data_IF_055443283912
#
_entry.id   IF_055443283912
#
_cell.length_a   1.000
_cell.length_b   1.000
_cell.length_c   1.000
_cell.angle_alpha   90.00
_cell.angle_beta   90.00
_cell.angle_gamma   90.00
#
_symmetry.space_group_name_H-M   'P 1'
#
loop_
_entity.id
_entity.type
_entity.pdbx_description
1 polymer ?
#
# COMPACT_ATOMS: atom_id res chain seq x y z
N UNK A 1 -4.36 -1.98 -39.35
CA UNK A 1 -3.56 -1.55 -37.87
C UNK A 1 -3.80 -1.03 -37.43
N UNK A 2 -4.58 -1.60 -36.10
CA UNK A 2 -5.28 -0.08 -35.29
C UNK A 2 -3.72 -0.03 -34.45
N UNK A 3 -3.30 1.40 -34.56
CA UNK A 3 -2.26 1.95 -33.61
C UNK A 3 -2.64 2.00 -31.77
N UNK A 4 -2.07 0.80 -30.99
CA UNK A 4 -2.21 0.88 -29.77
C UNK A 4 -1.58 2.05 -29.24
N UNK A 5 -2.81 2.84 -28.79
CA UNK A 5 -2.27 4.39 -28.58
C UNK A 5 -1.52 3.87 -26.85
N UNK A 6 -0.44 4.48 -27.08
CA UNK A 6 -0.01 4.01 -25.73
C UNK A 6 -0.54 4.71 -24.48
N UNK A 7 -0.86 4.04 -23.57
CA UNK A 7 -1.31 4.38 -22.26
C UNK A 7 0.07 4.51 -21.09
N UNK A 8 0.21 5.34 -21.23
CA UNK A 8 0.76 6.03 -19.81
C UNK A 8 0.63 5.47 -18.42
N UNK A 9 1.16 4.61 -18.13
CA UNK A 9 0.69 4.53 -16.23
C UNK A 9 0.56 5.26 -15.42
N UNK A 10 0.89 5.04 -14.09
CA UNK A 10 -0.13 5.90 -13.21
C UNK A 10 1.37 6.81 -12.73
N UNK A 11 2.74 6.06 -12.06
CA UNK A 11 3.83 6.08 -12.04
C UNK A 11 4.42 7.51 -13.14
N UNK A 12 4.78 6.93 -14.29
CA UNK A 12 5.12 8.13 -15.06
C UNK A 12 3.94 9.39 -15.19
N UNK A 13 2.94 9.36 -15.23
CA UNK A 13 1.80 10.48 -14.97
C UNK A 13 2.46 11.21 -13.80
N UNK A 14 2.70 10.41 -12.32
CA UNK A 14 3.03 11.27 -11.13
C UNK A 14 4.80 12.33 -11.63
N UNK A 15 5.37 11.54 -12.21
CA UNK A 15 6.51 11.91 -12.54
C UNK A 15 6.75 13.37 -12.80
N UNK A 16 5.50 13.17 -14.34
CA UNK A 16 5.42 14.65 -14.80
C UNK A 16 5.05 15.42 -14.13
N UNK A 17 3.94 15.22 -13.16
CA UNK A 17 3.04 16.06 -12.52
C UNK A 17 4.09 16.64 -11.46
N UNK A 18 4.73 15.87 -11.07
CA UNK A 18 6.03 16.43 -9.91
C UNK A 18 6.52 17.52 -11.07
N UNK A 19 7.45 17.22 -12.28
CA UNK A 19 8.25 18.11 -13.05
C UNK A 19 7.53 19.32 -12.89
N UNK A 20 5.80 19.18 -13.51
CA UNK A 20 5.19 20.06 -13.92
C UNK A 20 4.89 21.14 -12.67
N UNK A 21 4.74 20.23 -11.29
CA UNK A 21 4.43 21.20 -10.19
C UNK A 21 5.80 21.78 -9.83
N UNK A 22 6.95 21.43 -9.99
CA UNK A 22 8.33 22.49 -9.79
C UNK A 22 8.50 23.38 -10.94
N UNK A 23 8.08 23.53 -12.27
CA UNK A 23 8.34 23.99 -13.09
C UNK A 23 7.26 25.54 -13.05
N UNK A 24 6.40 25.17 -12.49
CA UNK A 24 5.15 26.12 -12.24
C UNK A 24 5.40 26.82 -10.76
N UNK A 25 5.97 26.19 -9.78
CA UNK A 25 5.89 27.00 -8.61
C UNK A 25 7.15 27.31 -8.39
N UNK A 26 8.45 27.36 -9.65
CA UNK A 26 9.71 28.17 -10.18
C UNK A 26 9.41 28.97 -10.70
N UNK A 27 8.56 29.03 -12.02
CA UNK A 27 8.82 30.29 -12.75
C UNK A 27 7.49 30.62 -13.41
N UNK A 28 6.02 30.40 -13.02
CA UNK A 28 4.59 30.80 -12.24
C UNK A 28 4.75 32.15 -11.61
N UNK A 29 3.77 33.08 -11.84
CA UNK A 29 3.46 34.26 -11.11
C UNK A 29 2.56 33.44 -9.50
N UNK A 30 2.83 34.30 -9.13
CA UNK A 30 2.11 33.35 -7.44
C UNK A 30 0.82 33.20 -7.46
N UNK A 31 -0.42 34.28 -8.05
CA UNK A 31 -1.61 34.26 -8.23
C UNK A 31 -1.87 33.18 -9.04
N UNK A 32 -0.79 32.43 -10.39
CA UNK A 32 -1.23 30.98 -10.59
C UNK A 32 -0.98 29.67 -9.88
N UNK A 33 -0.25 30.19 -8.76
CA UNK A 33 0.31 28.64 -8.17
C UNK A 33 -0.40 28.76 -7.52
N UNK A 34 -1.12 29.79 -7.04
CA UNK A 34 -2.22 29.48 -5.25
C UNK A 34 -3.79 28.98 -6.67
N UNK A 35 -3.68 29.41 -7.63
CA UNK A 35 -4.64 28.92 -8.68
C UNK A 35 -4.84 27.20 -8.80
N UNK A 36 -3.43 26.41 -8.86
CA UNK A 36 -3.06 25.53 -8.96
C UNK A 36 -3.19 24.38 -7.37
N UNK A 37 -3.00 25.21 -6.58
CA UNK A 37 -2.79 24.94 -5.18
C UNK A 37 -4.72 25.20 -4.66
N UNK A 38 -5.14 25.54 -5.21
CA UNK A 38 -6.87 25.47 -5.14
C UNK A 38 -7.27 24.44 -5.63
N UNK A 39 -7.42 24.08 -6.70
CA UNK A 39 -7.67 23.23 -7.37
C UNK A 39 -7.36 22.18 -6.78
N UNK A 40 -6.05 21.74 -6.39
CA UNK A 40 -5.34 20.79 -5.56
C UNK A 40 -6.26 20.61 -4.43
N UNK A 41 -6.43 21.77 -3.68
CA UNK A 41 -7.05 21.73 -2.76
C UNK A 41 -8.75 20.89 -2.56
N UNK A 42 -9.52 21.22 -3.59
CA UNK A 42 -10.53 20.31 -3.90
C UNK A 42 -10.30 18.79 -4.07
N UNK A 43 -9.42 18.06 -4.81
CA UNK A 43 -9.33 16.81 -4.50
C UNK A 43 -8.97 16.60 -3.36
N UNK A 44 -8.52 17.09 -2.85
CA UNK A 44 -8.48 16.78 -1.20
C UNK A 44 -9.18 16.48 -0.33
N UNK A 45 -10.02 17.46 -0.59
CA UNK A 45 -11.71 17.51 -0.06
C UNK A 45 -12.36 16.28 -0.25
N UNK A 46 -12.34 16.05 -1.53
CA UNK A 46 -13.23 15.06 -2.31
C UNK A 46 -12.79 13.93 -1.63
N UNK A 47 -11.18 13.76 -1.72
CA UNK A 47 -10.58 12.35 -1.38
C UNK A 47 -10.73 11.75 0.39
N UNK A 48 -11.01 13.02 1.43
CA UNK A 48 -11.15 13.02 2.63
C UNK A 48 -12.66 12.76 2.66
N UNK A 49 -13.86 13.32 1.84
CA UNK A 49 -15.06 12.20 1.89
C UNK A 49 -15.20 10.91 1.58
N UNK A 50 -14.60 10.77 0.37
CA UNK A 50 -14.92 9.27 -0.03
C UNK A 50 -14.07 8.19 0.84
N UNK A 51 -12.70 8.62 1.49
CA UNK A 51 -12.05 7.14 2.14
C UNK A 51 -12.60 6.63 3.50
N UNK A 52 -13.16 7.11 3.80
CA UNK A 52 -14.38 6.73 4.92
C UNK A 52 -15.22 5.75 4.43
N UNK A 53 -15.82 5.89 3.14
CA UNK A 53 -17.03 5.14 2.38
C UNK A 53 -15.97 3.94 1.61
N UNK A 54 -14.59 3.96 1.13
CA UNK A 54 -13.77 3.20 0.82
C UNK A 54 -13.09 2.33 1.69
N UNK A 55 -13.25 2.59 3.26
CA UNK A 55 -12.85 1.57 4.10
C UNK A 55 -14.12 0.79 4.35
N UNK A 56 -15.48 1.30 4.73
CA UNK A 56 -16.67 0.97 4.89
C UNK A 56 -16.83 -0.46 3.58
N UNK A 57 -16.29 0.31 2.28
CA UNK A 57 -16.80 -1.07 1.24
C UNK A 57 -15.71 -2.23 1.04
N UNK A 58 -14.29 -1.74 1.24
CA UNK A 58 -13.51 -3.00 0.88
C UNK A 58 -13.30 -4.18 2.48
N UNK A 59 -13.37 -2.83 3.62
CA UNK A 59 -12.70 -4.13 4.65
C UNK A 59 -14.24 -4.82 5.05
N UNK A 60 -15.27 -4.63 4.84
CA UNK A 60 -16.25 -5.13 4.95
C UNK A 60 -16.40 -6.29 3.93
N UNK A 61 -16.45 -6.62 2.48
CA UNK A 61 -15.82 -7.30 1.31
C UNK A 61 -15.15 -8.12 1.99
N UNK A 62 -14.06 -7.38 2.28
CA UNK A 62 -12.44 -8.37 2.27
C UNK A 62 -12.93 -9.23 3.64
N UNK A 63 -13.35 -9.01 4.76
CA UNK A 63 -13.68 -9.87 5.79
C UNK A 63 -14.69 -11.02 5.85
N UNK A 64 -16.06 -10.30 4.83
CA UNK A 64 -16.83 -11.36 4.22
C UNK A 64 -16.54 -12.37 3.33
N UNK A 65 -15.13 -12.06 2.34
CA UNK A 65 -15.37 -13.13 1.48
C UNK A 65 -14.27 -13.78 2.50
N UNK A 66 -13.65 -14.13 3.20
CA UNK A 66 -12.41 -14.43 4.07
C UNK A 66 -13.19 -16.46 4.34
N UNK A 67 -13.14 -17.12 3.51
CA UNK A 67 -14.27 -18.43 3.29
C UNK A 67 -14.45 -18.87 4.55
N UNK A 68 -14.96 -19.67 5.05
CA UNK A 68 -16.03 -20.35 5.89
C UNK A 68 -15.25 -22.28 6.14
N UNK A 69 -14.36 -22.48 4.65
CA UNK A 69 -14.41 -23.89 4.36
C UNK A 69 -13.11 -24.49 4.73
N UNK A 70 -12.09 -23.52 5.12
CA UNK A 70 -10.63 -24.15 4.59
C UNK A 70 -10.37 -24.39 5.93
N UNK A 71 -10.71 -24.24 6.92
CA UNK A 71 -10.28 -24.16 8.55
C UNK A 71 -9.42 -23.73 9.30
N UNK A 72 -7.87 -25.21 9.39
CA UNK A 72 -6.92 -24.71 9.61
C UNK A 72 -5.97 -23.95 8.54
N UNK A 73 -5.98 -24.33 7.59
CA UNK A 73 -5.50 -23.59 6.40
C UNK A 73 -5.26 -22.52 5.93
N UNK A 74 -6.48 -21.82 6.24
CA UNK A 74 -6.83 -20.44 6.36
C UNK A 74 -6.62 -19.68 6.93
N UNK A 75 -6.57 -20.35 8.54
CA UNK A 75 -5.72 -20.22 9.81
C UNK A 75 -4.58 -19.56 9.88
N UNK A 76 -3.46 -21.25 8.85
CA UNK A 76 -2.17 -20.77 9.26
C UNK A 76 -1.87 -19.91 7.62
N UNK A 77 -2.37 -19.74 6.36
CA UNK A 77 -1.96 -18.80 5.80
C UNK A 77 -2.41 -17.58 6.01
N UNK A 78 -3.44 -16.79 6.82
CA UNK A 78 -3.82 -15.50 7.29
C UNK A 78 -2.72 -15.82 8.29
N UNK A 79 -1.99 -16.71 9.50
CA UNK A 79 -0.86 -16.18 10.44
C UNK A 79 0.41 -15.71 9.24
N UNK A 80 0.32 -16.60 8.49
CA UNK A 80 1.91 -16.03 7.69
C UNK A 80 1.77 -14.79 7.31
N UNK A 81 1.01 -15.09 6.33
CA UNK A 81 0.55 -13.80 5.64
C UNK A 81 0.63 -12.63 6.92
N UNK A 82 -0.33 -12.21 7.59
CA UNK A 82 -0.15 -11.02 8.24
C UNK A 82 1.31 -11.03 9.33
N UNK A 83 1.58 -12.01 9.79
CA UNK A 83 2.95 -11.96 10.56
C UNK A 83 3.82 -11.51 9.62
N UNK A 84 3.79 -12.30 7.98
CA UNK A 84 5.05 -11.82 7.37
C UNK A 84 4.91 -10.16 7.10
N UNK A 85 3.96 -9.35 6.74
CA UNK A 85 3.36 -8.21 7.05
C UNK A 85 3.80 -7.17 7.88
N UNK A 86 3.52 -7.94 9.39
CA UNK A 86 3.92 -6.90 10.65
C UNK A 86 5.42 -7.32 10.76
N UNK A 87 6.20 -8.29 10.25
CA UNK A 87 7.12 -8.38 10.63
C UNK A 87 7.93 -7.29 9.72
N UNK A 88 8.09 -7.49 8.17
CA UNK A 88 7.89 -6.72 7.20
C UNK A 88 8.00 -5.24 7.77
N UNK A 89 6.76 -4.71 8.54
CA UNK A 89 6.76 -3.50 8.29
C UNK A 89 7.48 -2.99 9.79
N UNK A 90 7.73 -3.68 10.77
CA UNK A 90 8.70 -3.55 11.77
C UNK A 90 10.19 -3.51 11.62
N UNK A 91 10.58 -4.51 10.76
CA UNK A 91 11.63 -3.87 10.23
C UNK A 91 11.90 -3.41 9.40
N UNK A 92 11.46 -2.67 8.68
CA UNK A 92 11.25 -1.69 7.91
C UNK A 92 11.37 -0.30 8.76
N UNK A 93 10.48 0.45 9.72
CA UNK A 93 11.05 1.01 10.90
C UNK A 93 12.56 1.08 11.34
N UNK A 94 12.87 -0.15 12.06
CA UNK A 94 14.08 -0.61 12.70
C UNK A 94 15.55 0.03 11.64
N UNK A 95 15.12 -0.45 10.40
CA UNK A 95 16.31 -0.04 9.12
C UNK A 95 16.12 1.44 8.79
N UNK A 96 14.85 2.17 8.55
CA UNK A 96 14.43 3.46 8.37
C UNK A 96 15.15 4.40 9.53
N UNK A 97 14.57 4.15 10.57
CA UNK A 97 14.85 5.19 11.65
C UNK A 97 16.41 4.84 12.53
N UNK A 98 17.06 3.75 12.30
CA UNK A 98 18.33 3.68 12.42
C UNK A 98 19.29 4.53 11.44
N UNK A 99 18.85 3.90 9.57
CA UNK A 99 19.50 4.47 8.85
C UNK A 99 19.05 5.81 8.03
N UNK A 100 18.47 6.48 7.88
CA UNK A 100 17.97 7.53 7.57
C UNK A 100 18.50 9.19 8.14
N UNK A 101 18.80 9.46 9.97
CA UNK A 101 19.51 9.78 10.67
C UNK A 101 20.74 10.37 9.73
N UNK A 102 21.70 9.18 9.05
CA UNK A 102 22.90 9.54 8.39
C UNK A 102 22.97 10.06 7.11
N UNK A 103 21.84 10.55 6.67
CA UNK A 103 21.81 10.77 5.75
C UNK A 103 21.26 12.39 5.08
N UNK A 104 19.84 12.01 6.27
CA UNK A 104 19.13 13.38 6.39
C UNK A 104 19.90 14.58 7.63
N UNK A 105 20.84 15.07 6.69
CA UNK A 105 21.21 16.00 7.49
C UNK A 105 20.42 16.93 8.16
N UNK A 106 20.34 17.62 9.27
CA UNK A 106 20.22 18.92 9.89
C UNK A 106 20.04 19.90 9.23
N UNK A 107 20.55 20.71 8.18
CA UNK A 107 20.80 21.84 7.86
C UNK A 107 19.51 21.57 6.37
N UNK A 108 19.30 20.56 5.77
CA UNK A 108 18.36 20.20 5.01
C UNK A 108 16.73 20.08 5.64
N UNK A 109 16.52 20.02 6.91
CA UNK A 109 15.39 19.52 7.80
C UNK A 109 15.24 20.82 8.49
N UNK A 110 16.23 21.86 8.78
CA UNK A 110 16.36 23.04 9.43
C UNK A 110 15.42 23.66 8.03
N UNK A 111 16.30 23.65 6.63
CA UNK A 111 15.06 24.80 5.82
C UNK A 111 14.10 24.39 5.62
N UNK A 112 13.66 22.94 5.79
CA UNK A 112 12.41 22.51 5.42
C UNK A 112 11.43 23.42 6.76
N UNK A 113 11.68 23.26 7.23
CA UNK A 113 11.10 23.85 9.15
C UNK A 113 10.96 25.07 8.75
N UNK A 114 12.09 25.89 8.69
CA UNK A 114 12.07 27.38 8.08
C UNK A 114 11.31 28.07 7.06
N UNK A 115 10.96 27.29 6.64
CA UNK A 115 9.94 27.40 5.37
C UNK A 115 8.12 26.65 5.60
N UNK A 116 8.25 26.13 6.48
CA UNK A 116 6.22 25.65 7.29
C UNK A 116 5.68 27.14 7.20
N UNK A 117 5.97 28.38 7.44
CA UNK A 117 5.09 29.62 6.92
C UNK A 117 4.84 29.73 5.53
N UNK A 118 5.74 29.63 4.66
CA UNK A 118 5.81 30.05 3.40
C UNK A 118 4.88 29.20 2.36
N UNK A 119 3.83 28.43 2.80
CA UNK A 119 2.92 27.65 2.21
C UNK A 119 1.82 28.78 1.53
N UNK A 120 1.46 28.23 0.03
CA UNK A 120 0.73 28.92 -0.51
C UNK A 120 -0.66 28.88 -0.20
N UNK A 121 -1.73 30.35 0.30
CA UNK A 121 -2.97 30.43 0.56
C UNK A 121 -3.94 30.31 -0.43
N UNK A 122 -4.43 28.87 -0.42
CA UNK A 122 -5.49 28.73 -2.10
C UNK A 122 -6.12 30.19 -1.85
N UNK A 123 -7.06 30.43 -2.96
CA UNK A 123 -7.92 31.45 -2.95
C UNK A 123 -9.74 31.30 -2.16
N UNK A 124 -9.80 30.02 -2.15
CA UNK A 124 -11.00 29.72 -1.44
C UNK A 124 -10.64 28.10 -1.11
N UNK A 125 -11.16 27.74 0.34
CA UNK A 125 -10.98 25.96 0.32
C UNK A 125 -13.20 25.71 0.43
N UNK A 126 -13.36 24.80 0.22
CA UNK A 126 -14.57 24.20 -0.20
C UNK A 126 -14.33 22.47 1.54
N UNK A 127 -15.77 22.91 2.04
CA UNK A 127 -15.24 22.11 3.14
C UNK A 127 -16.56 21.06 2.75
N UNK A 128 -16.27 20.07 2.63
CA UNK A 128 -17.30 18.82 2.72
C UNK A 128 -16.94 17.90 4.22
N UNK A 129 -18.04 17.93 4.69
CA UNK A 129 -17.82 16.56 5.96
C UNK A 129 -18.55 15.45 5.67
N UNK A 130 -17.24 14.42 6.10
CA UNK A 130 -17.88 12.87 5.45
C UNK A 130 -18.47 12.53 6.15
N UNK A 131 -19.42 11.59 5.75
CA UNK A 131 -20.67 10.73 6.58
C UNK A 131 -20.31 10.01 8.08
N UNK A 132 -19.08 9.29 8.56
CA UNK A 132 -18.55 9.53 9.26
C UNK A 132 -17.18 9.32 9.44
N UNK A 133 -16.50 9.71 10.31
CA UNK A 133 -15.19 9.28 10.53
C UNK A 133 -14.34 8.44 10.05
N UNK A 134 -13.20 8.41 10.04
CA UNK A 134 -12.42 6.26 9.56
C UNK A 134 -12.31 6.11 10.69
N UNK A 135 -12.28 6.36 12.39
CA UNK A 135 -12.38 5.38 12.70
C UNK A 135 -13.63 4.40 13.16
N UNK A 136 -14.71 5.31 12.89
CA UNK A 136 -16.05 4.34 12.84
C UNK A 136 -16.48 4.09 11.65
N UNK A 137 -15.73 3.71 10.62
CA UNK A 137 -15.59 3.41 9.60
C UNK A 137 -15.18 1.80 9.25
N UNK A 138 -14.34 2.11 10.12
CA UNK A 138 -13.31 0.85 10.44
C UNK A 138 -14.26 0.04 11.41
N UNK A 139 -14.33 0.40 12.41
CA UNK A 139 -15.39 -0.44 13.37
C UNK A 139 -16.77 -1.19 12.71
N UNK A 140 -17.52 -0.01 11.90
CA UNK A 140 -18.81 -0.70 11.19
C UNK A 140 -18.21 -1.40 10.01
N UNK A 141 -17.17 -1.70 9.52
CA UNK A 141 -16.61 -2.04 8.71
C UNK A 141 -16.49 -3.77 8.86
N UNK A 142 -15.85 -3.58 10.21
CA UNK A 142 -15.54 -5.17 11.11
C UNK A 142 -16.65 -5.64 11.62
N UNK A 143 -17.89 -4.98 12.32
CA UNK A 143 -18.75 -5.86 12.20
C UNK A 143 -19.96 -6.14 11.36
N UNK A 144 -20.08 -5.79 10.43
CA UNK A 144 -20.56 -5.77 8.37
C UNK A 144 -20.02 -7.08 8.22
N UNK A 145 -18.66 -6.66 8.08
CA UNK A 145 -17.72 -8.30 7.83
C UNK A 145 -17.79 -9.07 8.32
N UNK A 146 -17.34 -9.14 9.76
CA UNK A 146 -17.73 -10.02 10.40
C UNK A 146 -19.21 -11.16 10.85
N UNK A 147 -20.08 -10.02 10.51
CA UNK A 147 -21.64 -10.42 10.53
C UNK A 147 -21.93 -11.18 9.30
N UNK A 148 -21.48 -10.65 7.87
CA UNK A 148 -22.02 -10.95 6.76
C UNK A 148 -20.92 -12.21 6.44
N UNK A 149 -19.88 -12.90 6.82
CA UNK A 149 -18.90 -13.55 6.65
C UNK A 149 -19.78 -14.85 7.15
N UNK A 150 -20.46 -15.20 8.75
CA UNK A 150 -21.39 -16.06 8.84
C UNK A 150 -22.48 -16.14 8.67
N UNK A 151 -23.48 -15.11 7.36
CA UNK A 151 -24.38 -14.88 6.72
C UNK A 151 -24.46 -15.60 5.44
N UNK A 152 -23.33 -15.31 5.10
CA UNK A 152 -22.70 -16.14 3.64
C UNK A 152 -23.21 -16.98 3.26
N UNK A 153 -23.92 -17.03 1.89
CA UNK A 153 -24.63 -18.40 1.58
C UNK A 153 -25.89 -18.62 2.58
N UNK A 154 -26.00 -18.49 3.14
CA UNK A 154 -27.88 -18.50 3.93
C UNK A 154 -28.70 -17.22 3.53
N UNK A 155 -30.15 -18.11 3.46
CA UNK A 155 -30.95 -17.22 2.80
C UNK A 155 -31.02 -15.58 3.21
N UNK A 156 -30.98 -15.80 4.78
CA UNK A 156 -31.19 -14.62 5.52
C UNK A 156 -29.14 -13.66 5.58
N UNK A 157 -29.23 -12.64 4.85
CA UNK A 157 -27.64 -12.04 4.45
C UNK A 157 -27.37 -11.94 3.30
N UNK A 158 -27.83 -12.72 2.17
CA UNK A 158 -27.47 -12.97 0.63
C UNK A 158 -27.82 -11.12 0.32
N UNK A 159 -28.92 -11.02 0.79
CA UNK A 159 -29.33 -9.18 0.04
C UNK A 159 -28.16 -8.38 0.30
N UNK A 160 -28.20 -8.32 1.64
CA UNK A 160 -26.71 -7.55 2.44
C UNK A 160 -25.56 -7.53 1.62
N UNK A 161 -25.36 -8.90 1.78
CA UNK A 161 -23.96 -9.27 1.32
C UNK A 161 -23.84 -8.65 -0.40
N UNK A 162 -24.95 -8.92 -1.43
CA UNK A 162 -25.21 -8.40 -2.66
C UNK A 162 -25.10 -6.92 -2.90
N UNK A 163 -25.87 -5.90 -1.33
CA UNK A 163 -25.66 -5.03 -1.29
C UNK A 163 -24.61 -4.66 -1.34
N UNK A 164 -23.64 -4.65 -0.46
CA UNK A 164 -22.42 -4.58 0.02
C UNK A 164 -21.20 -4.50 -1.26
N UNK A 165 -21.43 -5.61 -1.63
CA UNK A 165 -20.79 -6.12 -2.59
C UNK A 165 -20.93 -4.98 -4.09
N UNK A 166 -21.84 -4.46 -4.26
CA UNK A 166 -22.17 -3.71 -5.18
C UNK A 166 -22.15 -2.05 -4.59
N UNK A 167 -22.05 -2.58 -3.69
CA UNK A 167 -21.44 -0.77 -3.27
C UNK A 167 -19.71 -0.44 -3.12
N UNK A 168 -19.15 -1.72 -3.10
CA UNK A 168 -18.05 -1.78 -3.12
C UNK A 168 -17.59 -1.76 -4.27
N UNK A 169 -18.31 -2.28 -5.62
CA UNK A 169 -18.14 -2.49 -7.19
C UNK A 169 -18.14 -0.58 -7.55
N UNK A 170 -19.23 0.37 -6.95
CA UNK A 170 -19.44 1.53 -6.89
C UNK A 170 -18.06 2.38 -6.22
N UNK A 171 -17.97 2.11 -5.65
CA UNK A 171 -16.70 2.50 -5.16
C UNK A 171 -14.96 2.41 -5.94
N UNK A 172 -15.04 0.70 -6.29
CA UNK A 172 -14.02 0.58 -6.98
C UNK A 172 -14.03 1.09 -8.38
N UNK A 173 -15.52 1.88 -8.95
CA UNK A 173 -15.47 2.61 -10.26
C UNK A 173 -15.35 3.71 -9.84
N UNK A 174 -15.69 4.58 -8.60
CA UNK A 174 -15.53 6.54 -8.15
C UNK A 174 -13.74 6.26 -7.92
N UNK A 175 -12.68 5.20 -7.57
CA UNK A 175 -11.59 5.42 -7.25
C UNK A 175 -10.64 4.82 -8.99
N UNK A 176 -11.08 4.18 -9.62
CA UNK A 176 -10.12 4.34 -10.95
C UNK A 176 -11.15 5.18 -11.74
N UNK A 177 -12.25 5.79 -11.82
CA UNK A 177 -12.95 6.71 -12.80
C UNK A 177 -12.18 8.40 -12.36
N UNK A 178 -11.92 8.48 -11.22
CA UNK A 178 -11.92 9.88 -10.37
C UNK A 178 -10.80 10.03 -9.66
N UNK A 179 -10.74 9.09 -8.28
CA UNK A 179 -9.54 9.66 -7.68
C UNK A 179 -7.91 9.61 -8.47
N UNK A 180 -7.49 8.15 -8.96
CA UNK A 180 -6.47 8.08 -9.35
C UNK A 180 -6.14 9.11 -11.06
N UNK A 181 -7.03 9.03 -11.68
CA UNK A 181 -7.28 9.95 -12.75
C UNK A 181 -6.58 11.28 -12.31
N UNK A 182 -7.13 12.01 -10.98
CA UNK A 182 -6.82 13.20 -10.54
C UNK A 182 -6.01 13.60 -9.68
N UNK A 183 -5.17 12.58 -9.04
CA UNK A 183 -4.06 12.18 -8.13
C UNK A 183 -2.92 13.02 -9.00
N UNK A 184 -2.49 12.98 -10.55
CA UNK A 184 -1.45 13.99 -10.69
C UNK A 184 -1.48 15.62 -10.80
N UNK A 185 -2.88 16.05 -11.11
CA UNK A 185 -3.22 17.25 -10.32
C UNK A 185 -2.22 17.88 -8.77
N UNK A 186 -3.10 16.66 -8.07
CA UNK A 186 -3.14 16.67 -6.61
C UNK A 186 -1.45 16.77 -6.70
N UNK A 187 -0.50 16.06 -6.88
CA UNK A 187 0.52 16.16 -6.91
C UNK A 187 1.46 17.15 -7.70
N UNK A 188 0.60 17.71 -8.95
CA UNK A 188 0.93 19.01 -8.93
C UNK A 188 1.29 20.39 -8.62
N UNK A 189 -0.15 20.53 -7.64
CA UNK A 189 -0.22 21.40 -7.02
C UNK A 189 0.42 21.80 -5.65
N UNK A 190 0.73 20.25 -5.05
CA UNK A 190 1.47 20.44 -3.84
C UNK A 190 2.99 20.68 -4.34
N UNK A 191 3.63 20.26 -5.08
CA UNK A 191 5.01 20.39 -5.59
C UNK A 191 4.96 21.81 -5.94
N UNK A 192 3.76 22.39 -6.85
CA UNK A 192 4.20 24.13 -6.82
C UNK A 192 4.21 24.64 -5.88
N UNK A 193 3.09 24.48 -4.34
CA UNK A 193 3.24 25.05 -3.40
C UNK A 193 4.65 24.71 -2.75
N UNK A 194 5.16 23.51 -2.29
CA UNK A 194 6.52 22.86 -2.19
C UNK A 194 7.54 23.60 -3.02
N UNK A 195 7.74 23.84 -3.72
CA UNK A 195 8.48 24.66 -4.64
C UNK A 195 8.36 26.31 -4.93
N UNK A 196 7.40 26.96 -4.90
CA UNK A 196 7.01 28.28 -4.02
C UNK A 196 7.63 28.19 -2.36
N UNK A 197 7.64 27.47 -1.54
CA UNK A 197 7.96 27.83 -0.75
C UNK A 197 9.22 27.07 -0.40
N UNK A 198 10.67 26.93 -1.55
CA UNK A 198 11.57 26.43 -1.45
C UNK A 198 11.74 25.21 -0.89
N UNK A 199 10.79 24.61 -0.45
CA UNK A 199 11.21 23.12 0.04
C UNK A 199 11.61 21.82 -0.97
N UNK A 200 11.80 22.20 -1.85
CA UNK A 200 11.40 21.12 -3.19
C UNK A 200 13.00 20.48 -3.64
N UNK A 201 13.54 21.45 -3.42
CA UNK A 201 15.26 20.84 -3.86
C UNK A 201 16.00 19.76 -2.56
N UNK A 202 15.72 20.40 -1.38
CA UNK A 202 16.00 19.31 -0.13
C UNK A 202 14.76 18.27 0.09
N UNK A 203 14.23 18.27 -0.42
CA UNK A 203 13.06 17.00 0.19
C UNK A 203 13.55 16.45 -1.16
N UNK A 204 13.86 16.56 -2.89
CA UNK A 204 14.48 15.74 -3.36
C UNK A 204 15.82 14.99 -3.34
N UNK A 205 16.62 15.92 -3.15
CA UNK A 205 17.82 15.51 -2.32
C UNK A 205 17.84 13.90 -1.64
N UNK A 206 16.75 13.88 -0.97
CA UNK A 206 16.48 13.19 0.18
C UNK A 206 15.57 11.71 -0.45
N UNK A 207 14.52 12.46 -1.38
CA UNK A 207 14.01 11.19 -1.93
C UNK A 207 14.76 10.04 -2.60
N UNK A 208 15.31 10.54 -2.98
CA UNK A 208 16.36 9.05 -3.88
C UNK A 208 16.95 7.95 -2.95
N UNK A 209 17.37 8.42 -1.53
CA UNK A 209 18.36 7.98 -1.05
C UNK A 209 17.15 6.56 -0.44
N UNK A 210 16.16 7.14 0.02
CA UNK A 210 14.70 6.59 1.06
C UNK A 210 14.44 5.62 -0.16
N UNK A 211 13.73 5.96 -1.23
CA UNK A 211 13.55 4.99 -2.61
C UNK A 211 14.99 4.02 -2.75
N UNK A 212 15.86 4.20 -2.65
CA UNK A 212 17.25 3.11 -2.92
C UNK A 212 17.14 2.11 -1.59
N UNK A 213 17.21 2.46 -0.24
CA UNK A 213 17.29 1.58 1.27
C UNK A 213 15.41 1.18 1.03
N UNK A 214 14.55 1.42 0.16
CA UNK A 214 13.36 0.83 -0.15
C UNK A 214 13.56 -0.42 -0.54
N UNK A 215 14.31 0.09 -2.03
CA UNK A 215 14.20 -1.33 -2.81
C UNK A 215 15.33 -2.19 -2.02
N UNK A 216 16.40 -1.85 -1.55
CA UNK A 216 17.18 -3.06 -0.64
C UNK A 216 16.37 -3.93 0.07
N UNK A 217 15.53 -3.09 1.02
CA UNK A 217 14.61 -3.93 1.72
C UNK A 217 13.35 -5.06 0.96
N UNK A 218 13.08 -4.51 0.11
CA UNK A 218 12.27 -5.07 -0.71
C UNK A 218 13.31 -6.68 -1.28
N UNK A 219 14.28 -6.08 -1.61
CA UNK A 219 15.13 -7.59 -2.44
C UNK A 219 15.28 -8.45 -1.25
N UNK A 220 15.66 -7.82 0.05
CA UNK A 220 16.05 -8.62 1.46
C UNK A 220 15.13 -9.56 2.08
N UNK A 221 13.78 -8.71 1.47
CA UNK A 221 12.47 -9.16 2.18
C UNK A 221 12.39 -10.76 1.60
N UNK A 222 12.44 -10.40 0.51
CA UNK A 222 12.27 -11.73 -0.84
C UNK A 222 13.23 -12.53 -0.55
N UNK A 223 14.33 -12.24 -0.09
CA UNK A 223 15.26 -13.48 -0.22
C UNK A 223 15.38 -14.02 1.19
N UNK A 224 14.63 -13.34 1.97
CA UNK A 224 14.57 -14.00 3.73
C UNK A 224 12.89 -14.92 3.18
N UNK A 225 12.07 -14.64 2.69
CA UNK A 225 11.01 -14.80 2.79
C UNK A 225 11.50 -16.39 2.07
N UNK A 226 12.02 -16.46 0.82
CA UNK A 226 12.54 -17.77 -0.18
C UNK A 226 13.59 -18.82 0.47
N UNK A 227 14.39 -18.29 1.56
CA UNK A 227 15.17 -18.79 2.70
C UNK A 227 14.51 -19.55 3.30
N UNK A 228 13.41 -18.89 3.74
CA UNK A 228 12.72 -19.81 4.70
C UNK A 228 11.46 -20.91 3.84
N UNK A 229 11.05 -20.86 2.90
CA UNK A 229 10.59 -21.40 2.00
C UNK A 229 11.25 -22.14 1.64
N UNK A 230 12.51 -22.50 1.24
CA UNK A 230 13.41 -23.23 0.83
C UNK A 230 13.83 -24.15 1.96
N UNK A 231 14.31 -23.86 2.97
CA UNK A 231 14.54 -24.58 4.31
C UNK A 231 13.35 -25.58 4.46
N UNK A 232 12.09 -25.05 4.53
CA UNK A 232 11.10 -25.78 4.97
C UNK A 232 10.27 -26.82 3.78
N UNK A 233 10.59 -26.52 2.70
CA UNK A 233 10.22 -27.56 1.60
C UNK A 233 11.36 -28.07 0.87
N UNK A 234 12.48 -28.30 1.66
CA UNK A 234 14.09 -28.68 1.55
C UNK A 234 14.10 -28.31 -0.39
N UNK A 235 13.52 -27.57 -0.53
CA UNK A 235 14.26 -26.85 -2.26
C UNK A 235 15.42 -25.54 -2.02
N UNK A 236 16.33 -25.35 -3.13
CA UNK A 236 17.25 -24.63 -3.77
C UNK A 236 16.47 -23.26 -3.62
N UNK A 237 16.52 -22.55 -2.35
CA UNK A 237 16.05 -20.60 -2.23
C UNK A 237 16.44 -20.29 -3.83
N UNK A 238 17.39 -20.14 -3.93
CA UNK A 238 18.16 -19.46 -5.85
C UNK A 238 16.93 -19.82 -6.85
N UNK A 239 16.81 -21.34 -6.59
CA UNK A 239 15.56 -22.10 -7.69
C UNK A 239 14.11 -21.55 -7.54
N UNK A 240 14.09 -20.96 -6.44
CA UNK A 240 12.41 -20.98 -5.76
C UNK A 240 12.26 -19.27 -6.87
N UNK A 241 13.24 -18.51 -6.20
CA UNK A 241 14.02 -17.22 -6.09
C UNK A 241 13.63 -17.02 -8.08
N UNK A 242 14.48 -17.37 -9.00
CA UNK A 242 14.48 -17.95 -10.54
C UNK A 242 13.12 -18.18 -10.68
N UNK A 243 12.51 -19.01 -10.69
CA UNK A 243 11.14 -19.54 -10.83
C UNK A 243 10.06 -18.37 -10.71
N UNK A 244 10.23 -17.43 -10.08
CA UNK A 244 9.25 -16.23 -9.36
C UNK A 244 9.56 -15.15 -10.24
N UNK A 245 10.94 -14.48 -10.80
CA UNK A 245 11.13 -13.93 -11.56
C UNK A 245 10.12 -13.43 -12.94
N UNK A 246 8.94 -14.26 -13.12
CA UNK A 246 8.03 -14.39 -14.42
C UNK A 246 6.83 -13.19 -13.27
N UNK A 247 6.22 -13.41 -12.27
CA UNK A 247 5.57 -13.48 -11.04
C UNK A 247 6.46 -11.73 -11.06
N UNK A 248 7.35 -11.76 -10.37
CA UNK A 248 7.25 -10.29 -10.33
C UNK A 248 8.02 -9.34 -11.15
N UNK A 249 8.29 -9.33 -12.25
CA UNK A 249 8.14 -8.51 -13.15
C UNK A 249 6.79 -8.38 -14.02
N UNK A 250 5.95 -8.93 -13.89
CA UNK A 250 4.72 -8.60 -14.34
C UNK A 250 3.83 -7.85 -13.21
N UNK A 251 4.07 -8.20 -11.94
CA UNK A 251 3.77 -7.00 -10.72
C UNK A 251 4.50 -5.67 -10.67
N UNK A 252 5.78 -5.82 -11.18
CA UNK A 252 6.42 -4.43 -11.61
C UNK A 252 5.58 -3.88 -12.49
N UNK A 253 5.16 -4.43 -13.41
CA UNK A 253 4.80 -4.07 -14.28
C UNK A 253 3.17 -3.00 -14.50
N UNK A 254 2.28 -3.99 -13.66
CA UNK A 254 0.79 -4.04 -13.63
C UNK A 254 0.70 -3.15 -12.38
N UNK A 255 1.63 -2.88 -11.52
CA UNK A 255 0.79 -2.53 -9.85
C UNK A 255 0.05 -3.31 -9.67
N UNK A 256 -0.43 -3.82 -9.83
CA UNK A 256 -1.46 -4.74 -9.01
C UNK A 256 -1.29 -6.35 -8.96
N UNK A 257 -1.69 -7.06 -7.72
CA UNK A 257 -1.61 -8.47 -7.25
C UNK A 257 -2.17 -9.02 -7.98
N UNK A 258 -3.78 -8.19 -8.19
CA UNK A 258 -5.10 -9.15 -8.75
C UNK A 258 -4.72 -9.27 -10.22
N UNK A 259 -4.29 -8.31 -11.23
CA UNK A 259 -3.81 -9.45 -12.37
C UNK A 259 -2.65 -9.59 -12.70
N UNK A 260 -1.87 -10.07 -11.31
CA UNK A 260 -0.84 -10.98 -11.55
C UNK A 260 -0.99 -11.97 -11.19
N UNK A 261 -1.96 -12.25 -10.68
CA UNK A 261 -2.53 -13.82 -10.05
C UNK A 261 -2.08 -15.11 -10.82
N UNK A 262 -2.85 -14.54 -11.91
CA UNK A 262 -2.21 -16.15 -13.19
C UNK A 262 -1.07 -16.47 -13.32
N UNK A 263 -0.34 -15.25 -13.46
CA UNK A 263 0.92 -15.64 -13.75
C UNK A 263 1.75 -15.63 -12.35
N UNK A 264 1.53 -15.65 -11.26
CA UNK A 264 2.23 -15.92 -10.24
C UNK A 264 1.86 -17.56 -9.31
N UNK A 265 0.46 -17.88 -10.05
CA UNK A 265 0.17 -19.60 -10.25
C UNK A 265 0.68 -20.44 -10.70
N UNK A 266 1.23 -19.72 -12.01
CA UNK A 266 2.61 -20.80 -13.01
C UNK A 266 4.15 -20.82 -12.09
N UNK A 267 4.02 -19.92 -11.97
CA UNK A 267 5.52 -19.53 -10.73
C UNK A 267 5.32 -20.70 -9.66
N UNK A 268 4.19 -20.73 -9.13
CA UNK A 268 3.80 -21.47 -7.77
C UNK A 268 3.76 -22.94 -8.31
N UNK A 269 3.71 -23.25 -9.48
CA UNK A 269 3.22 -24.11 -10.29
C UNK A 269 4.46 -24.78 -10.61
N UNK A 270 4.97 -24.17 -11.08
CA UNK A 270 7.03 -24.66 -10.97
C UNK A 270 7.71 -24.81 -10.03
N UNK A 271 7.76 -23.84 -8.77
CA UNK A 271 8.26 -23.92 -7.81
C UNK A 271 7.63 -25.35 -6.83
N UNK A 272 6.91 -25.94 -7.70
CA UNK A 272 6.14 -27.74 -7.22
C UNK A 272 5.09 -27.74 -6.12
N UNK A 273 4.38 -26.40 -6.24
CA UNK A 273 2.98 -26.27 -4.95
C UNK A 273 1.99 -27.18 -5.55
N UNK A 274 1.24 -27.86 -4.61
CA UNK A 274 0.10 -28.78 -5.11
C UNK A 274 -1.11 -27.81 -5.76
N UNK A 275 -1.54 -28.37 -6.65
CA UNK A 275 -2.95 -27.55 -7.64
C UNK A 275 -3.76 -27.17 -6.27
N UNK A 276 -3.83 -27.71 -5.04
CA UNK A 276 -5.03 -27.26 -4.27
C UNK A 276 -4.57 -26.22 -3.23
N UNK A 277 -3.70 -26.40 -2.88
CA UNK A 277 -2.89 -25.36 -2.62
C UNK A 277 -2.20 -23.60 -3.19
N UNK A 278 -1.80 -23.70 -4.61
CA UNK A 278 -1.60 -22.85 -5.06
C UNK A 278 -2.53 -22.01 -5.24
N UNK A 279 -4.00 -22.51 -5.87
CA UNK A 279 -5.24 -22.42 -6.39
C UNK A 279 -5.92 -21.68 -4.96
N UNK A 280 -5.26 -21.87 -3.91
CA UNK A 280 -6.23 -20.97 -2.93
C UNK A 280 -5.38 -20.22 -2.17
N UNK A 281 -3.93 -20.47 -1.62
CA UNK A 281 -3.28 -19.50 -0.82
C UNK A 281 -2.93 -18.31 -2.04
N UNK A 282 -2.22 -18.66 -3.02
CA UNK A 282 -1.88 -17.23 -4.00
C UNK A 282 -3.35 -16.18 -4.29
N UNK A 283 -4.54 -16.41 -4.43
CA UNK A 283 -5.33 -15.27 -4.47
C UNK A 283 -5.53 -15.04 -3.67
N UNK A 284 -5.30 -15.36 -2.11
CA UNK A 284 -6.05 -15.00 -1.09
C UNK A 284 -4.96 -14.59 -0.55
N UNK A 285 -3.26 -14.66 -0.72
CA UNK A 285 -2.07 -14.20 -0.56
C UNK A 285 -2.56 -12.60 -0.91
N UNK A 286 -2.31 -12.82 -2.75
CA UNK A 286 -2.69 -11.37 -3.09
C UNK A 286 -3.55 -10.30 -2.78
N UNK A 287 -4.47 -10.39 -1.71
CA UNK A 287 -5.05 -9.75 -1.41
C UNK A 287 -4.93 -9.55 0.23
N UNK A 288 -4.15 -10.23 0.88
CA UNK A 288 -4.05 -10.38 2.32
C UNK A 288 -2.43 -10.07 2.92
N UNK A 289 -1.30 -10.30 2.14
CA UNK A 289 -0.26 -10.64 2.18
C UNK A 289 0.33 -8.83 1.63
N UNK A 290 0.39 -8.34 2.47
CA UNK A 290 1.26 -7.02 1.84
C UNK A 290 2.71 -6.21 2.67
N UNK A 291 3.51 -7.61 2.55
CA UNK A 291 5.00 -7.62 2.86
C UNK A 291 5.49 -6.04 2.57
N UNK A 292 5.84 -5.71 1.61
CA UNK A 292 6.17 -4.83 0.21
C UNK A 292 5.70 -3.94 0.84
N UNK A 293 4.39 -3.52 0.80
CA UNK A 293 3.46 -2.16 0.63
C UNK A 293 3.66 -1.56 2.07
N UNK A 294 4.03 -2.70 3.01
CA UNK A 294 4.19 -1.91 4.63
C UNK A 294 5.73 -1.79 5.12
N UNK A 295 7.17 -2.43 4.00
CA UNK A 295 7.88 -1.55 4.00
C UNK A 295 7.98 -0.36 3.46
N UNK A 296 7.32 -0.17 2.25
CA UNK A 296 7.12 0.93 1.91
C UNK A 296 6.26 2.26 2.65
N UNK A 297 5.78 1.75 2.62
CA UNK A 297 4.72 2.65 4.10
C UNK A 297 5.28 3.11 5.55
N UNK A 298 5.90 2.69 5.71
CA UNK A 298 6.73 2.04 7.07
C UNK A 298 7.92 2.53 6.94
N UNK A 299 8.71 2.70 6.08
CA UNK A 299 9.73 3.80 5.51
C UNK A 299 9.76 5.31 5.14
N UNK A 300 8.48 5.21 4.64
CA UNK A 300 8.03 6.52 3.87
C UNK A 300 7.91 7.29 5.25
N UNK A 301 6.90 6.89 5.75
CA UNK A 301 6.30 7.42 7.06
C UNK A 301 7.31 7.78 7.81
N UNK A 302 8.58 6.96 8.46
CA UNK A 302 9.66 7.25 8.92
C UNK A 302 10.81 8.80 8.31
N UNK A 303 10.45 8.75 7.36
CA UNK A 303 11.28 9.77 6.37
C UNK A 303 10.63 10.83 6.45
N UNK A 304 9.16 10.98 6.73
CA UNK A 304 8.73 12.34 6.34
C UNK A 304 8.35 12.46 8.04
N UNK A 305 8.25 11.76 9.27
CA UNK A 305 8.55 12.40 10.13
C UNK A 305 9.57 12.86 10.74
N UNK A 306 10.67 12.72 10.20
CA UNK A 306 11.94 12.73 10.27
C UNK A 306 12.14 14.23 9.70
N UNK A 307 11.84 13.94 8.23
CA UNK A 307 12.02 15.47 7.81
C UNK A 307 10.86 16.53 8.15
N UNK A 308 10.35 16.86 9.06
CA UNK A 308 9.05 17.41 9.53
C UNK A 308 9.40 17.03 10.78
N UNK A 309 10.37 16.68 11.73
CA UNK A 309 11.18 16.87 13.25
C UNK A 309 9.94 16.10 14.29
N UNK A 310 9.23 15.49 13.70
CA UNK A 310 7.70 14.72 14.48
C UNK A 310 7.96 13.69 15.03
N UNK A 311 8.48 13.47 16.22
CA UNK A 311 8.61 12.47 16.95
C UNK A 311 7.95 11.02 16.60
N UNK A 312 8.78 9.81 16.41
CA UNK A 312 8.71 9.15 16.41
C UNK A 312 9.07 7.82 16.97
N UNK A 313 8.58 6.56 17.32
CA UNK A 313 8.66 5.54 18.34
C UNK A 313 8.43 4.53 18.06
N UNK A 314 9.20 3.07 18.62
CA UNK A 314 8.24 2.07 18.76
C UNK A 314 6.96 1.77 19.25
N UNK A 315 6.63 2.85 20.34
CA UNK A 315 5.21 2.89 20.44
C UNK A 315 4.39 3.41 19.90
N UNK A 316 4.58 4.16 18.52
CA UNK A 316 3.58 5.24 17.90
C UNK A 316 3.48 4.33 16.53
N UNK A 317 4.74 3.55 16.21
CA UNK A 317 4.71 2.77 15.19
C UNK A 317 4.45 1.03 15.13
N UNK A 318 4.11 0.69 16.13
CA UNK A 318 3.72 -0.83 16.12
C UNK A 318 2.25 -1.11 15.94
N UNK A 319 1.53 0.11 16.77
CA UNK A 319 0.23 0.07 16.92
C UNK A 319 -0.64 0.52 15.05
N UNK A 320 0.23 1.45 14.53
CA UNK A 320 0.53 1.71 13.45
C UNK A 320 0.26 0.62 12.25
N UNK A 321 1.52 -0.56 12.65
CA UNK A 321 1.59 -1.52 11.68
C UNK A 321 0.64 -2.37 11.91
N UNK A 322 0.41 -2.82 12.91
CA UNK A 322 -1.34 -3.22 13.48
C UNK A 322 -2.01 -3.26 12.96
N UNK A 323 -2.96 -2.25 12.86
CA UNK A 323 -3.93 -1.43 12.65
C UNK A 323 -4.06 -1.70 10.85
N UNK A 324 -2.91 -1.22 10.45
CA UNK A 324 -2.82 -0.67 8.99
C UNK A 324 -2.75 -2.43 8.63
N UNK A 325 -2.15 -3.08 8.81
CA UNK A 325 -2.00 -4.89 8.30
C UNK A 325 -3.13 -5.24 8.21
N UNK A 326 -3.67 -5.34 9.27
CA UNK A 326 -5.69 -4.90 8.88
C UNK A 326 -6.32 -4.27 8.04
N UNK A 327 -6.06 -2.96 8.24
CA UNK A 327 -6.96 -2.09 7.20
C UNK A 327 -6.52 -2.45 5.45
N UNK A 328 -5.01 -3.18 5.51
CA UNK A 328 -4.17 -3.68 3.85
C UNK A 328 -5.28 -4.76 3.47
N UNK A 329 -5.66 -5.08 4.21
CA UNK A 329 -6.46 -7.05 3.97
C UNK A 329 -7.45 -6.32 3.00
N UNK A 330 -8.03 -5.14 3.03
CA UNK A 330 -9.17 -4.59 1.92
C UNK A 330 -8.92 -3.70 1.32
N UNK A 331 -7.36 -3.66 1.03
CA UNK A 331 -6.94 -2.81 -0.08
C UNK A 331 -7.11 -3.12 -1.05
N UNK A 332 -7.68 -1.89 -2.37
CA UNK A 332 -7.87 -2.17 -3.89
C UNK A 332 -6.64 -2.50 -4.48
N UNK A 333 -6.87 -4.18 -4.71
CA UNK A 333 -5.29 -4.40 -5.90
C UNK A 333 -5.21 -3.43 -6.65
N UNK A 334 -5.14 -2.41 -6.70
CA UNK A 334 -4.74 -1.52 -7.97
C UNK A 334 -3.53 -0.52 -7.59
N UNK A 335 -3.09 0.33 -8.13
CA UNK A 335 -2.31 0.96 -8.74
C UNK A 335 -2.32 2.32 -7.38
N UNK A 336 -1.83 2.17 -6.40
CA UNK A 336 -2.07 3.52 -5.28
C UNK A 336 -2.89 2.71 -4.30
N UNK A 337 -3.41 1.90 -4.50
CA UNK A 337 -4.22 1.27 -3.55
C UNK A 337 -3.88 1.05 -1.81
N UNK A 338 -2.67 0.41 -1.26
CA UNK A 338 -2.16 0.59 -0.38
C UNK A 338 -2.14 1.79 0.58
N UNK A 339 -1.32 3.00 -0.54
CA UNK A 339 -1.40 4.24 -0.03
C UNK A 339 -2.88 5.04 0.50
N UNK A 340 -4.04 4.78 -0.59
CA UNK A 340 -4.96 5.14 -0.47
C UNK A 340 -5.67 4.68 0.92
N UNK A 341 -5.69 3.50 1.10
CA UNK A 341 -5.81 2.84 2.62
C UNK A 341 -4.84 3.29 3.71
N UNK A 342 -3.85 3.41 3.46
CA UNK A 342 -3.09 4.03 4.68
C UNK A 342 -3.36 5.23 5.19
N UNK A 343 -3.41 5.97 4.52
CA UNK A 343 -3.96 7.70 4.35
C UNK A 343 -4.50 7.72 5.81
N UNK A 344 -5.87 7.06 6.15
CA UNK A 344 -6.69 7.22 6.97
C UNK A 344 -6.44 7.02 8.81
N UNK A 345 -4.94 6.27 8.55
CA UNK A 345 -4.39 5.80 9.79
C UNK A 345 -2.87 6.32 9.90
N UNK A 346 -2.20 7.24 9.10
CA UNK A 346 -0.88 8.20 9.37
C UNK A 346 -1.06 9.14 10.31
N UNK A 347 -2.27 9.44 10.92
CA UNK A 347 -2.62 10.22 11.81
C UNK A 347 -1.59 9.89 13.49
N UNK A 348 -2.14 8.41 13.09
CA UNK A 348 -0.76 7.42 14.56
C UNK A 348 0.56 7.59 14.58
N UNK A 349 1.32 7.81 13.11
CA UNK A 349 2.74 8.36 13.51
C UNK A 349 3.19 9.80 13.14
N UNK A 350 1.84 10.50 12.68
CA UNK A 350 2.01 12.08 12.26
C UNK A 350 1.81 12.71 13.67
N UNK A 351 1.12 12.77 14.51
CA UNK A 351 0.46 13.07 15.29
C UNK A 351 -0.86 13.83 15.09
N UNK A 352 -1.00 13.81 14.26
CA UNK A 352 -2.02 14.76 13.69
C UNK A 352 -3.56 14.10 14.32
N UNK A 353 -4.31 15.05 13.85
CA UNK A 353 -5.78 14.66 14.36
C UNK A 353 -6.48 13.61 13.37
N UNK A 354 -7.14 12.83 14.46
CA UNK A 354 -7.47 11.31 13.60
C UNK A 354 -8.64 11.67 11.89
N UNK A 355 -8.32 11.25 10.85
CA UNK A 355 -8.91 11.67 9.93
C UNK A 355 -8.24 12.50 9.03
N UNK A 356 -7.25 13.30 9.67
CA UNK A 356 -6.67 14.67 9.10
C UNK A 356 -5.75 14.14 7.67
N UNK A 357 -6.13 13.78 6.56
CA UNK A 357 -5.90 13.13 5.11
C UNK A 357 -5.24 13.85 4.34
N UNK A 358 -5.35 15.91 4.76
CA UNK A 358 -5.06 16.55 3.75
C UNK A 358 -3.69 17.53 4.70
N UNK A 359 -2.69 17.66 3.72
CA UNK A 359 -1.75 18.90 4.50
C UNK A 359 -0.09 18.28 3.64
N UNK A 360 0.48 18.72 3.21
CA UNK A 360 1.75 18.62 2.38
C UNK A 360 2.53 17.31 2.94
N UNK A 361 2.25 17.25 4.12
CA UNK A 361 2.56 16.17 4.85
C UNK A 361 2.34 14.91 4.51
N UNK A 362 0.67 14.95 4.14
CA UNK A 362 0.08 13.60 3.62
C UNK A 362 0.24 13.51 2.05
N UNK A 363 0.67 14.23 1.06
CA UNK A 363 0.50 14.39 -0.49
C UNK A 363 2.38 14.25 -0.36
N UNK A 364 3.17 14.54 0.43
CA UNK A 364 4.49 13.65 0.62
C UNK A 364 4.45 12.63 0.53
N UNK A 365 4.19 12.27 1.55
CA UNK A 365 3.30 10.50 1.70
C UNK A 365 2.94 9.87 0.56
N UNK A 366 2.44 10.40 0.22
CA UNK A 366 1.57 9.66 -1.28
C UNK A 366 2.40 9.51 -2.66
N UNK A 367 2.83 10.94 -2.60
CA UNK A 367 4.36 10.81 -4.11
C UNK A 367 5.42 9.69 -3.58
N UNK A 368 5.65 10.10 -2.54
CA UNK A 368 6.64 8.86 -1.81
C UNK A 368 6.44 7.40 -2.24
N UNK A 369 5.19 7.09 -1.47
CA UNK A 369 4.65 6.09 -1.87
C UNK A 369 4.79 5.32 -3.83
N UNK A 370 3.62 6.19 -4.28
CA UNK A 370 3.59 5.96 -5.49
C UNK A 370 4.67 5.36 -6.35
N UNK A 371 6.23 6.54 -5.98
CA UNK A 371 6.98 6.18 -6.69
C UNK A 371 7.46 4.48 -7.09
N UNK A 372 7.31 3.84 -5.51
CA UNK A 372 8.01 2.91 -5.30
C UNK A 372 6.55 1.67 -5.38
N UNK A 373 5.22 2.56 -5.44
CA UNK A 373 3.81 1.18 -5.22
C UNK A 373 4.37 0.09 -5.77
N UNK A 374 5.12 -0.02 -7.57
CA UNK A 374 5.60 -1.32 -8.53
C UNK A 374 6.12 -1.78 -7.76
N UNK A 375 7.51 -1.60 -7.04
CA UNK A 375 8.35 -2.80 -6.01
C UNK A 375 7.81 -3.14 -5.02
N UNK A 376 6.84 -2.43 -4.27
CA UNK A 376 6.03 -2.62 -2.67
C UNK A 376 5.54 -4.47 -3.40
N UNK A 377 4.64 -3.74 -4.80
CA UNK A 377 3.69 -5.24 -5.17
C UNK A 377 4.34 -5.91 -6.01
N UNK A 378 5.33 -6.03 -6.37
CA UNK A 378 6.50 -7.57 -6.81
C UNK A 378 7.07 -8.12 -5.33
N UNK A 379 6.94 -7.33 -4.75
CA UNK A 379 7.32 -8.24 -2.99
C UNK A 379 6.55 -8.74 -2.76
N UNK A 380 5.20 -8.29 -2.55
CA UNK A 380 4.07 -8.76 -1.99
C UNK A 380 3.77 -10.31 -2.79
N UNK A 381 3.16 -10.12 -4.21
CA UNK A 381 3.45 -11.24 -4.66
C UNK A 381 4.75 -12.11 -5.13
N UNK A 382 6.13 -11.94 -4.77
CA UNK A 382 7.11 -12.78 -4.82
C UNK A 382 6.63 -13.94 -3.12
N UNK A 383 5.94 -12.53 -2.23
CA UNK A 383 6.07 -13.37 -1.34
C UNK A 383 4.80 -14.57 -0.85
N UNK A 384 3.35 -14.11 -1.69
CA UNK A 384 2.86 -14.84 -1.94
C UNK A 384 3.41 -16.13 -2.07
N UNK A 385 3.89 -16.49 -3.02
CA UNK A 385 4.53 -17.57 -3.33
C UNK A 385 5.37 -17.83 -2.47
N UNK A 386 6.05 -17.52 -2.07
CA UNK A 386 6.96 -18.18 -0.58
C UNK A 386 6.08 -18.61 0.39
N UNK A 387 4.80 -18.00 0.81
CA UNK A 387 3.92 -18.74 1.83
C UNK A 387 3.23 -19.78 1.19
N UNK A 388 2.93 -19.98 -0.61
CA UNK A 388 2.46 -20.73 -0.75
C UNK A 388 3.08 -22.53 -1.04
N UNK A 389 4.34 -22.00 -0.40
CA UNK A 389 5.54 -23.47 -0.52
C UNK A 389 5.31 -23.76 0.36
N UNK A 390 5.56 -22.87 1.72
CA UNK A 390 5.60 -23.05 3.28
C UNK A 390 4.43 -23.93 3.58
N UNK A 391 3.00 -23.61 2.76
CA UNK A 391 1.57 -23.82 3.31
C UNK A 391 2.09 -25.48 2.59
N UNK A 392 2.20 -25.38 1.48
CA UNK A 392 2.17 -27.06 1.05
C UNK A 392 2.48 -27.89 1.75
N UNK A 393 4.28 -27.34 2.24
CA UNK A 393 5.29 -28.05 2.94
C UNK A 393 4.24 -28.98 4.21
N UNK A 394 3.38 -27.28 4.91
CA UNK A 394 3.03 -28.08 6.02
C UNK A 394 1.38 -29.17 5.61
N UNK A 395 1.08 -28.48 4.50
CA UNK A 395 -0.17 -29.32 4.63
C UNK A 395 0.52 -30.72 4.26
N UNK A 396 1.35 -31.24 3.25
CA UNK A 396 1.95 -32.94 3.42
C UNK A 396 2.17 -33.48 4.05
N UNK A 397 2.70 -32.74 5.42
CA UNK A 397 3.83 -33.09 6.60
C UNK A 397 2.39 -33.56 7.51
N UNK A 398 1.60 -32.47 7.99
CA UNK A 398 0.92 -32.62 9.04
C UNK A 398 -1.24 -32.88 9.10
N UNK A 399 -1.10 -32.51 7.29
CA UNK A 399 -2.71 -33.10 7.04
C UNK A 399 -2.99 -34.15 6.24
N UNK A 400 -1.92 -34.69 5.01
CA UNK A 400 -1.83 -36.03 4.32
C UNK A 400 -1.16 -36.88 5.28
N UNK A 401 0.13 -36.01 6.24
CA UNK A 401 0.71 -37.55 6.62
C UNK A 401 2.05 -38.29 5.75
N UNK A 402 1.37 -37.73 4.37
CA UNK A 402 2.63 -37.90 3.40
C UNK A 402 4.53 -38.07 4.11
N UNK A 403 5.03 -39.19 4.25
CA UNK A 403 6.03 -39.37 4.93
C UNK A 403 6.95 -39.01 4.16
N UNK A 404 7.60 -37.80 4.29
CA UNK A 404 8.76 -36.93 3.47
C UNK A 404 9.42 -37.95 2.65
N UNK A 405 9.34 -39.14 1.74
CA UNK A 405 10.07 -40.47 0.63
C UNK A 405 11.60 -38.97 0.15
N UNK A 406 12.45 -39.96 0.99
CA UNK A 406 13.68 -38.49 0.81
C UNK A 406 13.84 -39.17 -0.91
N UNK A 407 14.76 -38.05 -1.55
CA UNK A 407 14.68 -38.13 -2.66
C UNK A 407 16.21 -37.31 -2.73
#
# INVERSE_FOLDING_TARGET
MEKKKFKLGLVPKLIIAIIIGILFGQFLPTGFCRFVVTLSGFFSTYLKFIIPLMILAYVTMGIADLSQGAGQLLLITVALAYGSTLLAGTASYLVSSNLFPHFMTSGALDQIAATADASLKPYFSLTITPLFDTLSAVVLAFILGLCLSTMKGKEIGNSLYNGMNDFSTIIDKVLHKTIIPLLPLYICGTFTDMTKSGKTFAILGILWKVFLVVIIMHFVCITIQFIIAGSVSKKNPLSLIKNQVPGYTTALGTQSSAATIPVNLECAKNDGVSAQIRNFVVPLCANIHMAGSMITITACATAVCLMNQLPISLATVIPFIMTLGVAMVASPGAPGGSIMTALPFLYMVFGTTAGDTNGPICALMVALYITQDSFGTACNISGDNAIGIVVDSIYKKFILKEDTVEA
#
